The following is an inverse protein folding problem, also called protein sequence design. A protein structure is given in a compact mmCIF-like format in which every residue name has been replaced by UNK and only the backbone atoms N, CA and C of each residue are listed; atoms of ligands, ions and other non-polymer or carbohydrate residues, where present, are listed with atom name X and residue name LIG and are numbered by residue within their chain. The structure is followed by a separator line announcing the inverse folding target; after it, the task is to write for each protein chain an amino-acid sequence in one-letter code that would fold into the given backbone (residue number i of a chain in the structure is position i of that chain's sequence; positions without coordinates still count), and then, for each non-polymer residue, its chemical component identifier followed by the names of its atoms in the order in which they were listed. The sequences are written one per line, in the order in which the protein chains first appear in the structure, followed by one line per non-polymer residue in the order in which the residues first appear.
data_IF_432489528267
#
_entry.id   IF_432489528267
#
_cell.length_a   1.000
_cell.length_b   1.000
_cell.length_c   1.000
_cell.angle_alpha   90.00
_cell.angle_beta   90.00
_cell.angle_gamma   90.00
#
_symmetry.space_group_name_H-M   'P 1'
#
loop_
_entity.id
_entity.type
_entity.pdbx_description
1 polymer ?
#
# COMPACT_ATOMS: atom_id res chain seq x y z
N UNK A 1 50.49 15.56 9.98
CA UNK A 1 48.48 16.33 10.25
C UNK A 1 47.98 15.18 9.78
N UNK A 2 47.23 14.81 11.36
CA UNK A 2 46.50 14.00 11.12
C UNK A 2 44.66 13.89 10.34
N UNK A 3 45.08 13.44 9.04
CA UNK A 3 43.35 13.66 8.67
C UNK A 3 42.03 13.11 9.33
N UNK A 4 41.42 13.30 9.53
CA UNK A 4 39.83 13.25 9.63
C UNK A 4 39.59 11.79 9.33
N UNK A 5 39.56 10.89 10.28
CA UNK A 5 39.27 10.01 10.57
C UNK A 5 37.88 9.82 11.21
N UNK A 6 36.70 10.34 10.10
CA UNK A 6 35.01 10.43 10.66
C UNK A 6 34.29 8.98 10.77
N UNK A 7 34.57 8.43 11.58
CA UNK A 7 33.96 6.87 11.80
C UNK A 7 32.19 7.43 11.46
N UNK A 8 31.71 7.49 10.51
CA UNK A 8 30.64 7.83 9.96
C UNK A 8 29.63 6.31 10.71
N UNK A 9 28.39 6.64 11.39
CA UNK A 9 28.09 5.28 11.46
C UNK A 9 27.56 4.73 10.68
N UNK A 10 27.44 3.69 9.88
CA UNK A 10 27.19 2.83 9.33
C UNK A 10 25.42 3.00 8.68
N UNK A 11 24.93 3.88 7.99
CA UNK A 11 23.61 3.98 7.75
C UNK A 11 23.29 3.33 6.69
N UNK A 12 22.73 2.03 7.27
CA UNK A 12 22.01 1.47 6.45
C UNK A 12 21.20 2.07 5.47
N UNK A 13 21.76 1.98 4.36
CA UNK A 13 20.90 2.01 3.03
C UNK A 13 21.81 3.26 2.24
N UNK A 14 23.05 3.27 2.69
CA UNK A 14 23.75 4.16 1.58
C UNK A 14 24.58 3.11 0.86
N UNK A 15 24.27 3.17 -0.42
CA UNK A 15 24.44 2.01 -1.81
C UNK A 15 25.75 1.43 -1.58
N UNK A 16 26.73 0.73 -1.31
CA UNK A 16 28.39 0.91 -1.79
C UNK A 16 28.12 -0.05 -3.07
N UNK A 17 28.92 0.36 -3.96
CA UNK A 17 29.51 -0.07 -5.60
C UNK A 17 30.46 -0.53 -5.71
N UNK A 18 30.31 -1.55 -6.37
CA UNK A 18 31.52 -2.18 -6.55
C UNK A 18 31.61 -2.57 -8.09
N UNK A 19 32.92 -1.35 -9.07
CA UNK A 19 32.49 -2.01 -10.54
C UNK A 19 31.24 -1.37 -11.23
N UNK A 20 30.58 -0.65 -10.24
CA UNK A 20 29.45 -0.11 -11.30
C UNK A 20 27.92 -1.00 -10.85
N UNK A 21 28.21 -2.02 -9.82
CA UNK A 21 27.47 -2.73 -9.19
C UNK A 21 26.85 -2.32 -7.81
N UNK A 22 25.59 -2.01 -7.75
CA UNK A 22 25.16 -2.10 -6.39
C UNK A 22 25.19 -3.08 -5.54
N UNK A 23 25.78 -3.27 -4.13
CA UNK A 23 25.89 -4.23 -2.98
C UNK A 23 25.10 -4.01 -2.11
N UNK A 24 24.26 -5.54 -2.00
CA UNK A 24 23.29 -5.64 -0.98
C UNK A 24 23.77 -5.95 0.07
N UNK A 25 24.33 -5.48 0.91
CA UNK A 25 24.65 -5.77 2.74
C UNK A 25 24.26 -5.93 3.58
N UNK A 26 24.27 -6.89 3.76
CA UNK A 26 23.17 -7.28 4.93
C UNK A 26 24.00 -7.88 6.05
N UNK A 27 24.30 -7.44 7.66
CA UNK A 27 24.52 -7.98 8.68
C UNK A 27 24.37 -9.47 8.62
N UNK A 28 26.06 -9.67 9.23
CA UNK A 28 25.86 -11.22 9.62
C UNK A 28 24.83 -11.39 10.93
N UNK A 29 24.06 -12.57 10.67
CA UNK A 29 23.40 -13.20 12.18
C UNK A 29 23.57 -14.47 12.23
N UNK A 30 23.48 -14.17 13.62
CA UNK A 30 23.99 -15.85 14.22
C UNK A 30 22.49 -16.61 13.75
N UNK A 31 22.70 -18.08 13.26
CA UNK A 31 21.73 -19.50 13.10
C UNK A 31 20.30 -18.78 13.88
N UNK A 32 20.60 -18.55 15.11
CA UNK A 32 19.08 -18.57 15.75
C UNK A 32 18.20 -17.28 15.19
N UNK A 33 19.64 -15.87 15.53
CA UNK A 33 18.82 -14.90 15.09
C UNK A 33 18.25 -14.71 13.17
N UNK A 34 18.85 -16.08 12.52
CA UNK A 34 18.45 -15.79 11.21
C UNK A 34 17.12 -16.58 11.24
N UNK A 35 17.06 -17.33 11.89
CA UNK A 35 15.34 -18.08 12.00
C UNK A 35 14.66 -17.07 12.20
N UNK A 36 14.59 -16.32 13.16
CA UNK A 36 13.82 -15.32 13.80
C UNK A 36 13.37 -14.77 13.15
N UNK A 37 14.39 -14.02 12.22
CA UNK A 37 14.28 -12.90 10.76
C UNK A 37 13.25 -13.70 10.08
N UNK A 38 13.37 -14.52 9.74
CA UNK A 38 12.96 -15.30 8.85
C UNK A 38 11.43 -15.57 9.72
N UNK A 39 10.93 -16.06 10.85
CA UNK A 39 9.88 -16.09 11.04
C UNK A 39 8.79 -14.80 11.38
N UNK A 40 10.06 -13.65 11.27
CA UNK A 40 9.33 -12.47 11.69
C UNK A 40 8.69 -11.75 10.17
N UNK A 41 9.45 -12.57 9.44
CA UNK A 41 8.97 -11.65 7.60
C UNK A 41 7.71 -12.66 7.25
N UNK A 42 7.26 -13.83 8.17
CA UNK A 42 6.26 -14.48 7.49
C UNK A 42 5.08 -13.45 7.76
N UNK A 43 4.17 -13.02 6.69
CA UNK A 43 3.36 -12.42 6.50
C UNK A 43 2.32 -12.61 7.82
N UNK A 44 1.91 -12.42 8.72
CA UNK A 44 0.77 -12.59 9.43
C UNK A 44 -0.52 -12.59 8.59
N UNK A 45 -0.84 -13.98 7.75
CA UNK A 45 -1.84 -13.68 6.45
C UNK A 45 -2.89 -13.49 7.08
N UNK A 46 -3.21 -12.96 8.58
CA UNK A 46 -4.66 -13.02 9.11
C UNK A 46 -4.94 -11.09 9.26
N UNK A 47 -3.50 -10.65 9.91
CA UNK A 47 -3.27 -8.99 10.12
C UNK A 47 -3.60 -8.10 8.92
N UNK A 48 -3.00 -8.77 7.98
CA UNK A 48 -2.74 -7.75 7.07
C UNK A 48 -4.46 -7.87 6.02
N UNK A 49 -5.23 -8.76 5.93
CA UNK A 49 -6.53 -9.24 5.84
C UNK A 49 -7.29 -8.67 6.59
N UNK A 50 -7.49 -8.57 7.88
CA UNK A 50 -8.46 -8.03 9.33
C UNK A 50 -8.32 -6.23 9.12
N UNK A 51 -6.80 -6.26 8.35
CA UNK A 51 -6.89 -4.85 8.68
C UNK A 51 -7.55 -4.57 6.62
N UNK A 52 -7.27 -4.83 6.11
CA UNK A 52 -8.21 -4.65 4.32
C UNK A 52 -9.67 -4.36 4.82
N UNK A 53 -10.19 -5.28 5.71
CA UNK A 53 -11.40 -5.49 6.09
C UNK A 53 -12.06 -4.40 6.68
N UNK A 54 -11.32 -3.84 7.97
CA UNK A 54 -11.35 -2.86 8.81
C UNK A 54 -12.15 -1.48 7.78
N UNK A 55 -11.55 -1.25 6.57
CA UNK A 55 -11.49 -0.15 5.83
C UNK A 55 -12.14 -0.46 4.26
N UNK A 56 -13.46 -1.68 4.31
CA UNK A 56 -14.37 -1.91 3.19
C UNK A 56 -15.50 -0.94 3.44
N UNK A 57 -15.84 -0.48 4.52
CA UNK A 57 -16.65 0.50 4.58
C UNK A 57 -16.65 1.98 3.82
N UNK A 58 -15.21 2.33 4.01
CA UNK A 58 -15.09 3.84 2.95
C UNK A 58 -15.09 3.88 1.82
N UNK A 59 -14.91 2.15 1.37
CA UNK A 59 -15.41 2.19 -0.49
C UNK A 59 -17.04 2.60 -0.40
N UNK A 60 -17.91 2.42 0.57
CA UNK A 60 -19.62 2.58 0.70
C UNK A 60 -19.95 3.80 0.65
N UNK A 61 -19.12 4.86 1.65
CA UNK A 61 -19.53 5.66 2.18
C UNK A 61 -20.08 6.78 0.75
N UNK A 62 -21.03 7.56 0.84
CA UNK A 62 -22.15 8.32 -0.27
C UNK A 62 -22.40 7.30 -1.30
N UNK A 63 -22.34 6.20 -1.25
CA UNK A 63 -23.10 5.24 -2.14
C UNK A 63 -24.83 5.50 -2.52
N UNK A 64 -25.27 6.01 -3.33
CA UNK A 64 -26.75 6.17 -3.68
C UNK A 64 -27.30 5.00 -4.08
N UNK A 65 -28.44 4.11 -3.73
CA UNK A 65 -28.99 2.75 -4.32
C UNK A 65 -29.78 3.23 -5.24
N UNK A 66 -29.66 2.76 -6.57
CA UNK A 66 -30.08 2.82 -7.87
C UNK A 66 -31.98 2.56 -7.49
N UNK A 67 -32.57 1.80 -6.16
CA UNK A 67 -33.86 2.18 -5.95
C UNK A 67 -34.25 3.28 -5.01
N UNK A 68 -33.35 4.29 -5.12
CA UNK A 68 -33.80 5.33 -3.90
C UNK A 68 -34.51 5.96 -4.82
N UNK A 69 -35.37 7.13 -4.30
CA UNK A 69 -35.63 8.02 -5.07
C UNK A 69 -34.72 9.56 -5.79
N UNK A 70 -33.73 9.40 -4.42
CA UNK A 70 -32.75 10.58 -4.67
C UNK A 70 -31.60 9.88 -6.00
N UNK A 71 -31.43 9.04 -6.21
CA UNK A 71 -31.01 8.05 -7.72
C UNK A 71 -32.05 8.51 -8.81
N UNK A 72 -32.99 8.67 -8.80
CA UNK A 72 -34.13 8.78 -9.71
C UNK A 72 -34.11 10.32 -10.01
N UNK A 73 -33.81 11.51 -9.19
CA UNK A 73 -33.64 12.49 -9.14
C UNK A 73 -32.28 12.99 -9.89
N UNK A 74 -31.12 12.14 -10.12
CA UNK A 74 -30.01 12.39 -10.67
C UNK A 74 -29.96 12.21 -12.41
N UNK A 75 -29.32 13.12 -12.69
CA UNK A 75 -29.10 13.28 -14.61
C UNK A 75 -28.66 12.12 -15.32
N UNK A 76 -28.90 11.61 -15.90
CA UNK A 76 -28.30 10.54 -16.82
C UNK A 76 -27.10 10.11 -16.98
N UNK A 77 -26.63 11.47 -17.34
CA UNK A 77 -24.77 11.43 -17.09
C UNK A 77 -24.31 10.70 -15.69
N UNK A 78 -25.08 11.21 -14.92
CA UNK A 78 -24.25 11.00 -13.12
C UNK A 78 -24.73 9.68 -13.00
N UNK A 79 -25.84 8.70 -13.49
CA UNK A 79 -26.19 8.00 -13.32
C UNK A 79 -25.39 6.80 -13.76
N UNK A 80 -24.85 6.67 -15.49
CA UNK A 80 -23.62 6.54 -15.56
C UNK A 80 -22.14 6.32 -15.25
N UNK A 81 -22.06 7.85 -14.92
CA UNK A 81 -20.52 7.75 -13.87
C UNK A 81 -20.81 7.13 -12.40
N UNK A 82 -21.74 7.17 -11.95
CA UNK A 82 -21.96 6.59 -10.72
C UNK A 82 -22.24 4.85 -10.90
N UNK A 83 -22.72 4.45 -12.10
CA UNK A 83 -22.57 3.07 -12.24
C UNK A 83 -21.26 2.37 -12.44
N UNK A 84 -20.69 3.01 -13.23
CA UNK A 84 -19.07 2.99 -13.93
C UNK A 84 -18.04 2.92 -12.40
N UNK A 85 -18.31 3.91 -11.53
CA UNK A 85 -17.65 4.38 -10.44
C UNK A 85 -18.11 2.89 -9.20
N UNK A 86 -19.44 2.24 -9.66
CA UNK A 86 -19.52 1.19 -9.00
C UNK A 86 -18.96 -0.38 -9.07
N UNK A 87 -18.84 -0.50 -10.62
CA UNK A 87 -18.16 -1.87 -11.46
C UNK A 87 -16.67 -1.14 -10.62
N UNK A 88 -15.68 -0.14 -10.99
CA UNK A 88 -14.42 0.04 -10.71
C UNK A 88 -14.13 -0.29 -8.85
N UNK A 89 -15.25 -0.11 -8.31
CA UNK A 89 -15.06 0.12 -6.64
C UNK A 89 -14.87 -1.60 -6.65
N UNK A 90 -15.77 -2.28 -7.07
CA UNK A 90 -16.20 -3.90 -7.16
C UNK A 90 -14.53 -4.44 -7.63
N UNK A 91 -13.82 -4.10 -8.58
CA UNK A 91 -12.64 -4.43 -9.08
C UNK A 91 -11.44 -4.60 -8.56
N UNK A 92 -11.63 -2.78 -7.82
CA UNK A 92 -10.52 -2.73 -6.51
C UNK A 92 -10.17 -3.64 -5.81
N UNK A 93 -11.66 -4.11 -4.95
CA UNK A 93 -11.72 -4.65 -3.95
C UNK A 93 -11.08 -6.06 -3.84
N UNK A 94 -11.47 -6.44 -5.19
CA UNK A 94 -10.89 -7.67 -5.47
C UNK A 94 -9.41 -7.89 -6.05
N UNK A 95 -8.87 -6.75 -6.60
CA UNK A 95 -6.99 -6.38 -6.49
C UNK A 95 -6.49 -6.65 -5.47
N UNK A 96 -5.59 -7.42 -5.38
CA UNK A 96 -4.41 -7.00 -4.04
C UNK A 96 -3.53 -6.12 -4.39
N UNK A 97 -3.50 -5.34 -5.09
CA UNK A 97 -2.29 -3.97 -5.37
C UNK A 97 -3.64 -2.82 -4.96
N UNK A 98 -4.35 -3.05 -4.51
CA UNK A 98 -5.17 -1.98 -3.87
C UNK A 98 -5.37 -1.78 -2.29
N UNK A 99 -4.51 -1.55 -1.97
CA UNK A 99 -4.87 -1.04 -0.40
C UNK A 99 -5.83 0.25 -0.46
N UNK A 100 -6.55 -0.23 0.48
CA UNK A 100 -7.75 0.94 1.26
C UNK A 100 -7.01 1.22 2.37
N UNK A 101 -7.35 2.57 2.58
CA UNK A 101 -6.75 3.44 3.92
C UNK A 101 -6.99 4.56 3.54
N UNK A 102 -7.60 5.41 5.24
CA UNK A 102 -8.06 6.73 5.56
C UNK A 102 -7.08 7.80 5.22
N UNK A 103 -5.90 7.19 5.30
CA UNK A 103 -4.75 8.45 4.57
C UNK A 103 -4.52 8.37 3.64
N UNK A 104 -4.65 7.38 2.70
CA UNK A 104 -4.53 6.91 1.12
C UNK A 104 -5.38 8.08 0.22
N UNK A 105 -4.96 9.08 -0.39
CA UNK A 105 -5.69 9.92 -1.24
C UNK A 105 -6.47 9.18 -2.66
N UNK A 106 -6.84 8.74 -3.06
CA UNK A 106 -7.21 8.17 -3.97
C UNK A 106 -7.14 9.34 -5.17
N UNK A 107 -5.72 9.97 -5.63
CA UNK A 107 -6.83 10.87 -6.72
C UNK A 107 -6.29 10.50 -8.09
N UNK A 108 -7.95 10.41 -8.49
CA UNK A 108 -7.83 10.00 -10.29
C UNK A 108 -8.05 11.20 -10.92
N UNK A 109 -7.42 10.96 -12.61
CA UNK A 109 -7.19 11.95 -13.32
C UNK A 109 -6.54 12.94 -13.49
N UNK A 110 -5.36 11.77 -12.99
CA UNK A 110 -4.04 13.39 -13.03
C UNK A 110 -3.59 13.52 -14.60
N UNK A 111 -3.41 14.56 -15.16
CA UNK A 111 -3.36 15.04 -16.34
C UNK A 111 -2.81 14.74 -17.35
#
# INVERSE_FOLDING_TARGET
RKSDRRELPAVEGFGISLKGRRLVLKSAVSPKEATDIVADKKPKKGAAMEEKAKWKYLLTIGDISENSEKWERLSKSEQLQRKASKKERKWRINNANFVIHPMRLSIRNLP
#
